data_IF_310936930177
#
_entry.id   IF_310936930177
#
_cell.length_a   1.000
_cell.length_b   1.000
_cell.length_c   1.000
_cell.angle_alpha   90.00
_cell.angle_beta   90.00
_cell.angle_gamma   90.00
#
_symmetry.space_group_name_H-M   'P 1'
#
loop_
_entity.id
_entity.type
_entity.pdbx_description
1 polymer ?
#
# COMPACT_ATOMS: atom_id res chain seq x y z
N UNK A 1 4.03 -28.77 2.87
CA UNK A 1 3.24 -28.33 2.51
C UNK A 1 1.75 -27.76 2.76
N UNK A 2 1.35 -27.13 3.12
CA UNK A 2 -0.20 -26.75 3.68
C UNK A 2 -0.68 -26.90 2.77
N UNK A 3 -2.15 -27.86 2.57
CA UNK A 3 -3.29 -27.71 1.55
C UNK A 3 -3.83 -26.44 1.26
N UNK A 4 -4.04 -26.43 -0.05
CA UNK A 4 -4.45 -25.22 -1.16
C UNK A 4 -5.40 -24.03 -0.62
N UNK A 5 -6.30 -24.74 0.58
CA UNK A 5 -7.46 -23.95 1.07
C UNK A 5 -6.74 -23.00 2.04
N UNK A 6 -5.76 -23.38 2.81
CA UNK A 6 -5.18 -23.09 4.17
C UNK A 6 -3.98 -21.77 3.68
N UNK A 7 -3.73 -21.66 2.47
CA UNK A 7 -2.09 -20.51 2.31
C UNK A 7 -3.37 -19.76 1.67
N UNK A 8 -4.53 -19.65 1.28
CA UNK A 8 -5.52 -18.93 0.41
C UNK A 8 -6.29 -18.40 2.08
N UNK A 9 -6.34 -19.14 2.46
CA UNK A 9 -6.56 -18.44 4.18
C UNK A 9 -5.77 -17.44 4.63
N UNK A 10 -4.42 -18.23 4.87
CA UNK A 10 -3.45 -16.91 5.66
C UNK A 10 -2.84 -15.72 4.37
N UNK A 11 -2.92 -15.73 3.16
CA UNK A 11 -2.95 -14.40 2.50
C UNK A 11 -3.92 -13.94 2.27
N UNK A 12 -5.12 -14.47 2.42
CA UNK A 12 -6.47 -13.33 2.97
C UNK A 12 -6.34 -12.56 4.09
N UNK A 13 -5.81 -13.20 5.13
CA UNK A 13 -5.97 -12.80 6.65
C UNK A 13 -4.31 -12.06 6.34
N UNK A 14 -3.04 -12.07 5.82
CA UNK A 14 -2.21 -11.03 5.44
C UNK A 14 -2.63 -10.10 4.48
N UNK A 15 -3.33 -10.17 3.51
CA UNK A 15 -3.84 -8.70 2.56
C UNK A 15 -4.79 -8.11 3.57
N UNK A 16 -5.64 -8.53 4.09
CA UNK A 16 -6.25 -7.65 5.29
C UNK A 16 -5.82 -6.73 6.11
N UNK A 17 -4.37 -7.48 7.11
CA UNK A 17 -4.04 -7.06 7.82
C UNK A 17 -3.11 -5.66 7.20
N UNK A 18 -2.49 -5.78 6.06
CA UNK A 18 -2.08 -4.61 5.22
C UNK A 18 -3.03 -3.84 5.26
N UNK A 19 -3.98 -4.05 4.30
CA UNK A 19 -5.05 -2.87 4.25
C UNK A 19 -5.15 -2.21 5.55
N UNK A 20 -5.41 -3.04 6.66
CA UNK A 20 -5.62 -2.43 8.14
C UNK A 20 -4.58 -1.75 8.70
N UNK A 21 -3.44 -1.53 8.66
CA UNK A 21 -1.89 -1.39 8.44
C UNK A 21 -1.52 -1.92 9.75
N UNK A 22 -1.95 -3.17 9.92
CA UNK A 22 -1.28 -4.06 11.22
C UNK A 22 0.10 -4.30 11.32
N UNK A 23 0.95 -3.45 11.34
CA UNK A 23 2.34 -3.52 10.99
C UNK A 23 2.87 -4.97 11.87
N UNK A 24 2.25 -5.14 13.36
CA UNK A 24 2.74 -5.89 14.22
C UNK A 24 2.08 -7.48 13.87
N UNK A 25 1.17 -7.53 13.22
CA UNK A 25 1.02 -8.94 12.39
C UNK A 25 1.91 -9.49 11.15
N UNK A 26 1.33 -8.29 10.58
CA UNK A 26 2.40 -8.52 9.19
C UNK A 26 4.15 -8.83 9.10
N UNK A 27 4.73 -7.88 10.31
CA UNK A 27 6.11 -8.42 11.04
C UNK A 27 6.26 -9.77 11.55
N UNK A 28 5.20 -10.16 12.43
CA UNK A 28 5.30 -11.67 13.14
C UNK A 28 4.82 -12.67 12.19
N UNK A 29 4.14 -12.38 11.13
CA UNK A 29 3.65 -13.51 10.16
C UNK A 29 5.06 -13.70 8.98
N UNK A 30 5.77 -12.17 8.68
CA UNK A 30 6.92 -12.68 8.01
C UNK A 30 8.34 -12.84 8.70
N UNK A 31 8.24 -12.98 9.85
CA UNK A 31 9.61 -13.77 10.48
C UNK A 31 9.18 -15.10 10.47
N UNK A 32 7.89 -15.88 10.83
CA UNK A 32 7.33 -17.01 10.89
C UNK A 32 7.01 -17.87 9.89
N UNK A 33 6.57 -17.19 8.80
CA UNK A 33 7.13 -17.66 7.24
C UNK A 33 7.15 -16.84 5.84
N UNK A 34 8.77 -16.13 5.70
CA UNK A 34 9.05 -15.41 4.90
C UNK A 34 8.05 -15.32 3.08
N UNK A 35 8.15 -16.58 2.84
CA UNK A 35 7.61 -17.19 1.33
C UNK A 35 6.57 -16.32 1.57
N UNK A 36 5.57 -16.30 2.11
CA UNK A 36 3.94 -15.87 2.43
C UNK A 36 4.11 -14.40 1.97
N UNK A 37 5.40 -13.78 2.02
CA UNK A 37 5.23 -12.42 1.57
C UNK A 37 5.43 -12.50 0.11
N UNK A 38 5.20 -13.27 -0.63
CA UNK A 38 5.61 -14.20 -1.52
C UNK A 38 4.32 -14.20 -2.60
N UNK A 39 3.44 -14.77 -2.11
CA UNK A 39 2.06 -14.96 -2.60
C UNK A 39 1.50 -13.38 -3.02
N UNK A 40 0.57 -14.32 -4.23
CA UNK A 40 -0.07 -13.29 -5.21
C UNK A 40 -1.15 -13.88 -4.85
N UNK A 41 -2.03 -12.42 -4.61
CA UNK A 41 -3.56 -12.16 -4.77
C UNK A 41 -3.90 -13.01 -5.44
N UNK A 42 -5.12 -13.08 -5.49
CA UNK A 42 -5.81 -13.15 -6.41
C UNK A 42 -6.32 -12.36 -7.79
N UNK A 43 -6.03 -11.24 -7.50
CA UNK A 43 -5.95 -9.86 -8.58
C UNK A 43 -4.39 -9.66 -9.12
N UNK A 44 -3.69 -11.19 -8.71
CA UNK A 44 -1.82 -10.95 -9.53
C UNK A 44 -1.28 -9.65 -8.70
N UNK A 45 -1.40 -9.36 -7.79
CA UNK A 45 -0.83 -8.01 -7.04
C UNK A 45 -0.29 -9.05 -6.05
N UNK A 46 1.22 -8.18 -5.93
CA UNK A 46 1.62 -8.69 -4.66
C UNK A 46 1.60 -8.02 -3.54
N UNK A 47 1.75 -8.36 -1.98
CA UNK A 47 1.88 -7.58 -0.79
C UNK A 47 2.53 -6.17 -1.04
N UNK A 48 3.35 -6.09 -1.70
CA UNK A 48 3.98 -4.68 -2.03
C UNK A 48 3.53 -3.61 -2.84
N UNK A 49 2.75 -4.10 -3.70
CA UNK A 49 1.46 -3.59 -4.43
C UNK A 49 0.48 -2.72 -3.60
N UNK A 50 -0.04 -3.73 -2.82
CA UNK A 50 -1.11 -3.13 -1.24
C UNK A 50 -0.08 -1.81 -0.49
N UNK A 51 0.93 -2.71 -0.09
CA UNK A 51 1.69 -1.58 0.86
C UNK A 51 1.65 -0.11 0.20
N UNK A 52 1.84 -0.56 -0.85
CA UNK A 52 2.11 1.24 -2.16
C UNK A 52 1.04 2.00 -2.41
N UNK A 53 -0.22 1.38 -2.62
CA UNK A 53 -1.58 1.67 -2.70
C UNK A 53 -2.18 2.43 -1.41
N UNK A 54 -1.87 1.63 -0.59
CA UNK A 54 -2.27 1.95 1.20
C UNK A 54 -1.49 3.14 1.61
N UNK A 55 -0.24 3.63 0.72
CA UNK A 55 0.90 4.51 1.72
C UNK A 55 1.13 4.08 2.84
N UNK A 56 1.22 2.82 3.37
CA UNK A 56 1.57 2.25 4.42
C UNK A 56 3.17 2.37 4.88
N UNK A 57 3.81 3.36 4.63
CA UNK A 57 5.19 3.61 5.07
C UNK A 57 5.65 2.59 5.93
N UNK A 58 5.10 2.66 7.32
CA UNK A 58 5.30 1.89 8.36
C UNK A 58 5.21 0.38 8.06
N UNK A 59 4.50 -0.28 6.56
CA UNK A 59 4.56 -1.68 6.55
C UNK A 59 5.47 -1.72 5.74
N UNK A 60 5.61 -0.64 4.85
CA UNK A 60 7.08 -0.44 3.68
C UNK A 60 8.21 -0.86 4.08
N UNK A 61 8.42 -0.18 5.20
CA UNK A 61 9.89 0.06 6.38
C UNK A 61 10.34 -0.84 6.65
N UNK A 62 8.86 -1.90 7.40
CA UNK A 62 8.97 -2.67 7.81
C UNK A 62 9.18 -4.38 6.90
N UNK A 63 8.91 -4.37 6.32
CA UNK A 63 9.29 -5.43 4.78
C UNK A 63 9.89 -5.21 4.59
N UNK A 64 10.66 -4.06 3.91
CA UNK A 64 11.87 -3.77 3.22
C UNK A 64 13.14 -4.03 4.57
N UNK A 65 12.88 -3.85 5.54
CA UNK A 65 14.16 -4.13 6.23
C UNK A 65 14.36 -5.90 6.39
N UNK A 66 13.46 -6.95 5.81
CA UNK A 66 13.23 -7.95 6.18
C UNK A 66 14.15 -8.94 4.94
N UNK A 67 15.24 -8.06 4.58
CA UNK A 67 15.57 -8.69 3.27
C UNK A 67 15.30 -8.68 1.75
N UNK A 68 13.69 -8.32 1.51
CA UNK A 68 13.19 -8.69 0.44
C UNK A 68 13.49 -7.31 -1.04
N UNK A 69 14.62 -6.93 -0.58
CA UNK A 69 15.30 -5.68 -1.37
C UNK A 69 15.21 -6.18 -2.93
N UNK A 70 15.52 -7.19 -3.70
CA UNK A 70 15.72 -7.96 -4.70
C UNK A 70 14.04 -8.28 -5.08
N UNK A 71 13.45 -8.83 -4.22
CA UNK A 71 12.02 -8.88 -4.93
C UNK A 71 10.79 -7.39 -5.60
N UNK A 72 11.38 -6.52 -4.31
CA UNK A 72 10.87 -5.13 -4.21
C UNK A 72 11.31 -4.56 -5.36
N UNK A 73 12.33 -4.31 -6.15
CA UNK A 73 12.80 -4.37 -6.92
C UNK A 73 12.54 -5.02 -8.28
N UNK A 74 12.24 -6.40 -8.53
CA UNK A 74 11.51 -6.63 -9.61
C UNK A 74 10.14 -6.91 -9.49
N UNK A 75 9.68 -6.25 -8.85
CA UNK A 75 8.19 -6.37 -8.35
C UNK A 75 7.30 -5.81 -9.47
N UNK A 76 6.74 -6.29 -10.31
CA UNK A 76 5.41 -5.81 -11.08
C UNK A 76 4.12 -5.91 -10.56
N UNK A 77 3.44 -4.56 -10.92
CA UNK A 77 1.77 -4.46 -11.16
C UNK A 77 1.59 -5.33 -12.22
N UNK A 78 -0.17 -5.46 -12.27
CA UNK A 78 -0.89 -6.26 -12.79
C UNK A 78 -0.78 -5.62 -14.57
N UNK A 79 -0.33 -4.33 -14.63
CA UNK A 79 0.21 -3.81 -15.89
C UNK A 79 1.71 -3.56 -16.50
N UNK A 80 2.11 -4.51 -15.48
CA UNK A 80 3.90 -4.34 -15.52
C UNK A 80 4.53 -3.23 -15.09
N UNK A 81 4.15 -2.45 -14.79
CA UNK A 81 5.09 -1.39 -14.08
C UNK A 81 5.68 -1.82 -12.83
N UNK A 82 6.68 -1.12 -12.70
CA UNK A 82 7.74 -1.23 -11.09
C UNK A 82 6.87 -0.92 -10.50
N UNK A 83 7.09 -1.45 -8.97
CA UNK A 83 6.70 -0.89 -7.43
C UNK A 83 7.23 1.00 -7.59
N UNK A 84 8.03 1.26 -7.71
CA UNK A 84 8.79 2.24 -7.76
C UNK A 84 7.56 3.24 -8.28
N UNK A 85 7.28 3.21 -10.29
CA UNK A 85 6.39 3.62 -10.91
C UNK A 85 4.92 3.74 -9.97
N UNK A 86 4.22 2.65 -9.54
CA UNK A 86 3.44 2.75 -9.02
C UNK A 86 3.09 3.48 -7.82
N UNK A 87 4.15 3.66 -6.80
CA UNK A 87 4.24 4.68 -5.83
C UNK A 87 4.66 6.51 -6.18
N UNK A 88 5.14 6.58 -7.01
CA UNK A 88 5.49 8.06 -8.24
C UNK A 88 3.93 8.40 -8.15
N UNK A 89 3.03 7.75 -9.03
CA UNK A 89 1.73 7.49 -9.38
C UNK A 89 0.61 7.93 -8.00
N UNK A 90 0.65 7.14 -7.14
CA UNK A 90 -0.16 7.27 -5.79
C UNK A 90 0.39 8.09 -4.86
N UNK A 91 1.56 8.93 -4.91
CA UNK A 91 1.64 9.70 -4.41
C UNK A 91 1.51 11.16 -4.95
N UNK A 92 1.65 11.10 -6.46
CA UNK A 92 1.29 12.55 -7.16
C UNK A 92 -0.63 12.68 -7.48
N UNK A 93 -0.94 11.74 -7.13
CA UNK A 93 -2.53 11.38 -6.86
C UNK A 93 -3.22 12.28 -5.80
N UNK A 94 -2.14 11.69 -4.41
CA UNK A 94 -1.99 12.44 -3.08
C UNK A 94 -2.26 13.81 -3.37
N UNK A 95 -0.56 14.17 -3.89
CA UNK A 95 -0.90 15.50 -3.79
C UNK A 95 -1.91 16.37 -4.40
N UNK A 96 -2.27 15.92 -6.09
CA UNK A 96 -2.79 16.53 -6.59
C UNK A 96 -4.70 16.68 -5.75
N UNK A 97 -4.64 15.45 -5.19
CA UNK A 97 -6.03 15.54 -4.67
C UNK A 97 -6.41 16.71 -3.35
N UNK A 98 -5.02 16.55 -2.34
CA UNK A 98 -4.49 17.77 -1.71
C UNK A 98 -4.41 18.94 -1.73
N UNK A 99 -4.10 19.11 -2.86
CA UNK A 99 -4.46 20.57 -4.02
C UNK A 99 -5.40 21.26 -4.39
N UNK A 100 -6.77 20.02 -4.63
CA UNK A 100 -7.63 20.54 -4.94
C UNK A 100 -8.53 20.64 -3.81
N UNK A 101 -8.13 20.15 -2.67
CA UNK A 101 -9.23 20.38 -1.38
C UNK A 101 -8.65 21.65 -0.79
N UNK A 102 -7.28 21.89 -1.11
CA UNK A 102 -6.88 23.10 -0.15
C UNK A 102 -7.57 24.08 -1.05
N UNK A 103 -7.63 24.29 -2.56
CA UNK A 103 -8.13 25.19 -3.28
C UNK A 103 -9.31 25.62 -3.08
N UNK A 104 -10.40 24.70 -2.89
CA UNK A 104 -11.99 24.89 -2.24
C UNK A 104 -11.74 25.47 -1.18
N UNK A 105 -11.05 24.94 -0.23
CA UNK A 105 -11.07 25.43 1.75
C UNK A 105 -10.52 26.98 0.97
N UNK A 106 -9.57 27.59 0.03
CA UNK A 106 -9.18 28.89 -0.44
C UNK A 106 -10.60 29.89 -0.52
N UNK A 107 -11.34 29.15 -1.44
CA UNK A 107 -12.21 30.06 -2.45
C UNK A 107 -13.45 30.03 -1.29
N UNK A 108 -14.19 29.21 -0.61
CA UNK A 108 -14.70 28.83 0.43
C UNK A 108 -14.53 30.12 1.56
N UNK A 109 -13.22 30.56 1.81
CA UNK A 109 -12.75 31.30 2.83
C UNK A 109 -12.87 32.75 2.55
N UNK A 110 -12.51 32.76 1.05
CA UNK A 110 -12.49 34.07 0.24
C UNK A 110 -14.33 34.57 0.21
N UNK A 111 -14.90 33.61 -0.19
CA UNK A 111 -16.65 33.72 -0.69
C UNK A 111 -17.37 34.52 1.51
N UNK A 112 -16.57 34.00 1.84
CA UNK A 112 -17.26 33.78 3.57
C UNK A 112 -16.34 35.39 4.06
N UNK A 113 -15.67 35.63 3.45
CA UNK A 113 -15.15 37.45 3.74
C UNK A 113 -16.07 38.17 2.82
N UNK A 114 -16.01 37.68 1.49
CA UNK A 114 -16.75 38.98 1.12
C UNK A 114 -18.47 39.38 1.78
N UNK A 115 -18.69 38.36 2.05
CA UNK A 115 -20.25 38.53 2.93
C UNK A 115 -20.33 38.97 4.43
N UNK A 116 -19.11 39.51 5.06
CA UNK A 116 -19.40 40.03 6.15
C UNK A 116 -18.02 41.59 5.72
N UNK A 117 -18.76 42.19 4.96
CA UNK A 117 -17.87 43.46 4.83
C UNK A 117 -19.37 44.32 4.02
#
# INVERSE_FOLDING_TARGET
>A
MLGSDQENAFADALFCAVKEGNVGFVFQLSIANSEIMLIWAISFQNIFCYVVDYQLASVFSTIHGLCFKGVVATSKDIHGNTLLYVSAISLLLHLTASMDQYYKCKENRNDSRRWRG
#
